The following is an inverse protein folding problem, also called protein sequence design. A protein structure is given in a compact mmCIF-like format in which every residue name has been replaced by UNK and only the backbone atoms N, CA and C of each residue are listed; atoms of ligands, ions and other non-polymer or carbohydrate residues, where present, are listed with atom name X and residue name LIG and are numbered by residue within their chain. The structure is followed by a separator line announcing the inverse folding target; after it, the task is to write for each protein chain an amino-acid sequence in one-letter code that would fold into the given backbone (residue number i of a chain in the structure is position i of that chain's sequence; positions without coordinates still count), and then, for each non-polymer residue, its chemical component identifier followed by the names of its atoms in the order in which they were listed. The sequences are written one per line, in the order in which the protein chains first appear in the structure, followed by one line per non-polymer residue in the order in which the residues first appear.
data_IF_424919909604
#
_entry.id   IF_424919909604
#
_cell.length_a   1.000
_cell.length_b   1.000
_cell.length_c   1.000
_cell.angle_alpha   90.00
_cell.angle_beta   90.00
_cell.angle_gamma   90.00
#
_symmetry.space_group_name_H-M   'P 1'
#
loop_
_entity.id
_entity.type
_entity.pdbx_description
1 polymer ?
#
# COMPACT_ATOMS: atom_id res chain seq x y z
N UNK A 1 -55.99 14.49 2.64
CA UNK A 1 -54.42 14.43 1.48
C UNK A 1 -53.00 15.47 2.47
N UNK A 2 -53.06 15.39 3.52
CA UNK A 2 -51.89 15.78 4.21
C UNK A 2 -50.96 15.46 5.43
N UNK A 3 -51.59 13.86 5.46
CA UNK A 3 -51.05 13.11 6.45
C UNK A 3 -49.43 12.45 5.63
N UNK A 4 -49.59 12.43 4.37
CA UNK A 4 -48.60 11.47 3.54
C UNK A 4 -47.05 12.60 3.76
N UNK A 5 -47.11 13.77 3.63
CA UNK A 5 -46.14 14.73 3.48
C UNK A 5 -45.34 14.73 5.06
N UNK A 6 -45.90 14.65 5.78
CA UNK A 6 -44.75 14.50 7.27
C UNK A 6 -44.04 13.09 7.17
N UNK A 7 -44.61 12.34 6.54
CA UNK A 7 -44.12 10.74 6.57
C UNK A 7 -42.41 10.59 6.37
N UNK A 8 -42.63 11.62 5.03
CA UNK A 8 -41.13 11.56 3.85
C UNK A 8 -40.08 11.84 4.84
N UNK A 9 -40.49 13.80 5.58
CA UNK A 9 -39.61 14.06 5.92
C UNK A 9 -39.12 14.09 7.22
N UNK A 10 -40.18 12.64 8.14
CA UNK A 10 -39.32 12.28 9.24
C UNK A 10 -38.63 11.39 8.46
N UNK A 11 -38.55 10.15 7.79
CA UNK A 11 -37.99 9.02 7.47
C UNK A 11 -36.10 9.87 6.70
N UNK A 12 -36.42 10.80 6.18
CA UNK A 12 -35.08 11.52 5.48
C UNK A 12 -34.50 12.11 6.83
N UNK A 13 -34.89 12.69 8.05
CA UNK A 13 -34.10 13.32 8.92
C UNK A 13 -33.74 12.15 10.07
N UNK A 14 -34.04 10.90 9.84
CA UNK A 14 -33.66 9.75 10.42
C UNK A 14 -32.30 9.19 9.63
N UNK A 15 -32.68 9.02 8.30
CA UNK A 15 -31.50 8.18 7.47
C UNK A 15 -30.22 9.41 7.91
N UNK A 16 -30.44 10.63 7.66
CA UNK A 16 -29.55 12.12 7.79
C UNK A 16 -28.48 11.49 8.98
N UNK A 17 -29.75 11.16 9.86
CA UNK A 17 -29.15 11.41 11.38
C UNK A 17 -28.25 10.45 11.87
N UNK A 18 -28.66 8.76 10.98
CA UNK A 18 -27.99 7.93 10.83
C UNK A 18 -26.43 7.93 10.16
N UNK A 19 -26.81 8.28 9.29
CA UNK A 19 -25.75 8.36 8.47
C UNK A 19 -24.52 9.66 9.12
N UNK A 20 -24.94 10.41 9.93
CA UNK A 20 -24.28 11.42 10.83
C UNK A 20 -23.48 10.84 12.01
N UNK A 21 -24.85 10.02 12.25
CA UNK A 21 -23.84 9.37 13.52
C UNK A 21 -22.58 8.21 13.57
N UNK A 22 -22.72 7.76 12.38
CA UNK A 22 -22.05 6.45 11.65
C UNK A 22 -20.70 6.91 11.05
N UNK A 23 -20.82 8.34 10.58
CA UNK A 23 -19.77 9.24 10.52
C UNK A 23 -18.66 9.68 11.84
N UNK A 24 -19.36 9.88 12.75
CA UNK A 24 -18.73 10.22 14.36
C UNK A 24 -18.54 9.20 14.59
N UNK A 25 -18.33 8.05 14.36
CA UNK A 25 -17.88 6.79 15.06
C UNK A 25 -16.59 6.18 14.48
N UNK A 26 -16.36 7.02 13.76
CA UNK A 26 -15.14 6.40 12.54
C UNK A 26 -13.95 6.95 13.15
N UNK A 27 -14.21 7.61 13.86
CA UNK A 27 -12.44 8.80 14.19
C UNK A 27 -11.93 8.39 15.77
N UNK A 28 -11.95 7.20 15.77
CA UNK A 28 -11.64 6.47 16.92
C UNK A 28 -9.95 5.49 16.54
N UNK A 29 -9.43 5.77 15.44
CA UNK A 29 -8.39 4.64 15.35
C UNK A 29 -7.43 6.04 16.06
N UNK A 30 -7.36 5.48 17.36
CA UNK A 30 -6.16 5.67 18.55
C UNK A 30 -5.10 4.72 18.28
N UNK A 31 -3.91 4.85 17.29
CA UNK A 31 -2.85 4.18 17.25
C UNK A 31 -1.81 5.48 17.59
N UNK A 32 -1.59 5.90 19.03
CA UNK A 32 -0.25 6.12 19.28
C UNK A 32 0.84 5.42 19.31
N UNK A 33 1.03 5.11 18.02
CA UNK A 33 2.40 4.60 17.37
C UNK A 33 3.22 5.47 17.43
N UNK A 34 3.97 5.90 18.63
CA UNK A 34 5.31 6.53 18.35
C UNK A 34 6.52 6.26 17.28
N UNK A 35 6.57 7.00 16.20
CA UNK A 35 7.74 7.29 15.29
C UNK A 35 9.26 6.60 16.05
N UNK A 36 9.82 5.37 15.41
CA UNK A 36 10.49 4.49 15.92
C UNK A 36 10.36 3.71 16.43
N UNK A 37 9.16 3.00 16.42
CA UNK A 37 8.59 1.77 16.90
C UNK A 37 7.55 0.82 16.02
N UNK A 38 7.33 1.13 14.73
CA UNK A 38 6.64 0.41 13.68
C UNK A 38 7.63 -1.06 12.92
N UNK A 39 9.38 -0.30 12.83
CA UNK A 39 10.02 -1.22 12.62
C UNK A 39 10.79 -2.31 13.73
N UNK A 40 10.82 -3.61 13.36
CA UNK A 40 11.77 -4.12 14.34
C UNK A 40 13.20 -3.72 15.04
N UNK A 41 13.82 -3.27 16.21
CA UNK A 41 14.89 -3.74 16.34
C UNK A 41 15.99 -4.45 15.58
N UNK A 42 16.94 -4.62 14.88
CA UNK A 42 17.74 -5.44 14.56
C UNK A 42 18.33 -6.56 15.98
N UNK A 43 18.14 -5.39 16.85
CA UNK A 43 18.80 -6.57 18.02
C UNK A 43 17.75 -7.82 18.73
N UNK A 44 16.52 -7.18 18.44
CA UNK A 44 15.34 -8.16 18.98
C UNK A 44 14.41 -8.96 17.27
N UNK A 45 15.24 -8.65 16.31
CA UNK A 45 14.52 -9.28 15.17
C UNK A 45 15.98 -9.89 14.29
N UNK A 46 16.46 -10.79 13.71
CA UNK A 46 17.53 -11.38 13.27
C UNK A 46 17.17 -11.74 11.77
N UNK A 47 15.58 -11.93 11.59
CA UNK A 47 15.15 -12.04 10.04
C UNK A 47 15.38 -10.98 9.16
N UNK A 48 14.94 -11.84 8.24
CA UNK A 48 14.53 -10.56 7.13
C UNK A 48 13.45 -9.84 6.95
N UNK A 49 13.49 -8.35 7.16
CA UNK A 49 12.57 -7.50 6.90
C UNK A 49 12.09 -6.45 5.50
N UNK A 50 10.93 -6.58 5.37
CA UNK A 50 10.56 -5.48 4.31
C UNK A 50 9.34 -4.64 4.83
N UNK A 51 8.99 -3.59 4.82
CA UNK A 51 7.95 -2.56 5.37
C UNK A 51 8.06 -1.35 4.30
N UNK A 52 6.83 -1.07 4.11
CA UNK A 52 6.51 0.21 3.43
C UNK A 52 5.37 1.02 4.22
N UNK A 53 5.87 2.27 4.31
CA UNK A 53 5.52 3.14 4.70
C UNK A 53 4.79 4.33 4.11
N UNK A 54 3.73 4.75 4.84
CA UNK A 54 2.91 6.15 4.22
C UNK A 54 3.09 7.24 5.82
N UNK A 55 3.15 8.45 5.08
CA UNK A 55 3.11 9.78 5.93
C UNK A 55 2.34 10.46 4.94
N UNK A 56 1.53 11.77 6.02
CA UNK A 56 1.16 12.79 5.48
C UNK A 56 1.92 13.69 5.32
N UNK A 57 1.28 14.38 4.34
CA UNK A 57 2.58 15.26 3.44
C UNK A 57 2.28 16.61 3.88
N UNK A 58 3.41 17.45 3.54
CA UNK A 58 3.42 18.56 4.48
C UNK A 58 2.25 19.91 3.32
N UNK A 59 2.07 21.12 4.74
CA UNK A 59 1.52 21.63 4.60
C UNK A 59 -0.99 21.88 3.68
N UNK A 60 -1.44 22.36 3.32
CA UNK A 60 -2.24 22.12 2.87
C UNK A 60 -3.09 20.54 2.13
N UNK A 61 -1.51 19.96 1.71
CA UNK A 61 -1.88 18.73 1.05
C UNK A 61 -1.78 17.47 1.74
N UNK A 62 -1.45 17.96 2.96
CA UNK A 62 -1.36 16.72 4.28
C UNK A 62 -3.11 16.12 4.49
N UNK A 63 -4.20 16.76 3.88
CA UNK A 63 -5.35 16.45 3.70
C UNK A 63 -5.74 15.36 2.95
N UNK A 64 -5.08 15.32 1.82
CA UNK A 64 -5.48 14.33 0.80
C UNK A 64 -4.15 13.68 -0.03
N UNK A 65 -3.13 13.72 0.39
CA UNK A 65 -1.68 13.14 -0.06
C UNK A 65 -0.73 12.89 0.90
N UNK A 66 0.00 11.47 0.65
CA UNK A 66 0.91 11.08 1.28
C UNK A 66 1.91 10.79 0.92
N UNK A 67 3.45 10.29 1.45
CA UNK A 67 4.70 10.69 0.68
C UNK A 67 4.88 8.82 1.54
N UNK A 68 5.15 8.17 0.38
CA UNK A 68 5.07 6.35 0.83
C UNK A 68 6.82 6.28 0.57
N UNK A 69 7.11 5.48 1.34
CA UNK A 69 8.72 4.33 0.98
C UNK A 69 8.97 2.89 1.30
N UNK A 70 9.73 2.32 0.99
CA UNK A 70 10.30 1.03 1.48
C UNK A 70 11.11 0.68 1.82
N UNK A 71 11.65 0.32 2.90
CA UNK A 71 12.64 -0.17 4.04
C UNK A 71 12.74 -1.53 4.22
N UNK A 72 13.71 -1.66 3.74
CA UNK A 72 14.40 -3.41 3.49
C UNK A 72 15.45 -3.54 5.19
N UNK A 73 15.56 -4.51 5.27
CA UNK A 73 16.56 -5.27 6.65
C UNK A 73 17.04 -6.65 6.01
N UNK A 74 18.13 -6.73 5.62
CA UNK A 74 18.53 -8.13 5.75
C UNK A 74 18.59 -8.84 6.57
N UNK A 75 18.47 -10.57 6.35
CA UNK A 75 19.04 -11.26 7.62
C UNK A 75 20.29 -11.14 7.98
N UNK A 76 20.20 -11.06 9.83
CA UNK A 76 21.76 -10.98 10.00
C UNK A 76 22.04 -9.34 9.97
N UNK A 77 21.56 -8.65 9.24
CA UNK A 77 21.91 -7.14 9.24
C UNK A 77 21.28 -6.15 10.75
N UNK A 78 22.40 -5.54 10.98
CA UNK A 78 22.20 -4.56 11.84
C UNK A 78 21.65 -3.20 11.17
N UNK A 79 21.56 -3.38 9.64
CA UNK A 79 21.11 -1.76 9.63
C UNK A 79 19.87 -2.01 8.56
N UNK A 80 18.94 -1.10 8.62
CA UNK A 80 18.09 -0.86 7.66
C UNK A 80 18.30 0.10 6.29
N UNK A 81 17.75 -0.38 4.95
CA UNK A 81 18.19 0.57 3.79
C UNK A 81 16.43 1.28 3.75
N UNK A 82 16.32 2.34 3.77
CA UNK A 82 15.07 2.95 3.04
C UNK A 82 15.27 3.28 1.73
N UNK A 83 14.46 3.41 0.67
CA UNK A 83 14.20 4.00 -0.47
C UNK A 83 13.00 4.72 -0.56
N UNK A 84 13.23 5.90 -1.15
CA UNK A 84 12.18 7.44 -1.28
C UNK A 84 12.25 8.04 -2.57
N UNK A 85 11.47 8.53 -3.25
CA UNK A 85 11.88 9.75 -4.55
C UNK A 85 11.48 11.22 -3.84
N UNK A 86 12.23 12.38 -3.73
CA UNK A 86 12.98 13.02 -2.91
C UNK A 86 12.64 14.34 -4.55
N UNK A 87 11.47 15.04 -4.66
CA UNK A 87 11.59 15.82 -6.13
C UNK A 87 12.82 17.01 -5.63
N UNK A 88 12.49 17.88 -4.28
CA UNK A 88 13.55 19.09 -4.41
C UNK A 88 14.80 18.52 -3.98
N UNK A 89 15.42 17.24 -4.00
CA UNK A 89 16.73 16.70 -4.83
C UNK A 89 17.34 16.72 -6.24
N UNK A 90 16.32 17.40 -7.13
CA UNK A 90 16.88 17.53 -8.37
C UNK A 90 17.38 18.99 -8.57
N UNK A 91 16.46 20.08 -7.75
CA UNK A 91 17.36 21.05 -7.65
C UNK A 91 19.33 20.97 -7.18
N UNK A 92 19.50 19.76 -7.01
CA UNK A 92 20.98 20.26 -6.90
C UNK A 92 21.59 18.48 -7.11
N UNK A 93 20.74 17.79 -7.15
CA UNK A 93 21.44 16.91 -8.02
C UNK A 93 20.95 16.03 -9.28
N UNK A 94 20.78 15.07 -9.61
CA UNK A 94 20.55 14.47 -11.12
C UNK A 94 19.51 13.32 -10.89
N UNK A 95 19.39 12.93 -9.29
CA UNK A 95 18.83 11.90 -9.11
C UNK A 95 17.58 12.22 -7.58
N UNK A 96 16.44 12.24 -8.14
CA UNK A 96 15.29 12.26 -6.74
C UNK A 96 15.58 11.14 -5.87
N UNK A 97 16.32 9.78 -6.19
CA UNK A 97 16.22 8.69 -5.38
C UNK A 97 17.35 8.79 -4.44
N UNK A 98 16.60 8.75 -3.18
CA UNK A 98 17.59 8.73 -1.96
C UNK A 98 17.73 7.33 -1.13
N UNK A 99 18.17 6.93 -1.06
CA UNK A 99 19.03 5.70 -0.03
C UNK A 99 19.24 6.46 1.36
N UNK A 100 18.60 5.97 2.26
CA UNK A 100 19.09 6.20 3.58
C UNK A 100 19.04 4.73 4.79
N UNK A 101 20.37 4.99 5.53
CA UNK A 101 20.66 3.96 6.50
C UNK A 101 19.84 4.10 8.32
N UNK A 102 19.05 2.96 8.57
CA UNK A 102 18.76 3.00 9.95
C UNK A 102 17.79 4.09 10.32
N UNK A 103 16.63 4.31 9.76
CA UNK A 103 15.60 5.16 9.45
C UNK A 103 14.06 4.69 8.91
N UNK A 104 13.81 3.29 9.37
CA UNK A 104 12.85 2.71 8.43
C UNK A 104 11.78 3.46 8.49
N UNK A 105 11.74 3.99 9.61
CA UNK A 105 10.24 4.39 10.17
C UNK A 105 9.91 5.61 11.09
N UNK A 106 10.88 6.57 9.87
CA UNK A 106 11.04 7.94 10.57
C UNK A 106 10.19 9.33 10.56
N UNK A 107 9.69 9.81 11.33
CA UNK A 107 8.78 11.41 11.03
C UNK A 107 8.99 12.23 9.64
N UNK A 108 8.12 12.37 9.07
CA UNK A 108 8.26 13.03 8.19
C UNK A 108 7.40 13.70 7.80
N UNK A 109 8.29 14.97 8.18
CA UNK A 109 7.85 16.80 8.13
C UNK A 109 6.74 17.31 10.05
N UNK A 110 7.03 16.06 10.70
CA UNK A 110 6.43 15.74 11.92
C UNK A 110 5.55 15.34 12.08
N UNK A 111 4.99 14.25 10.74
CA UNK A 111 3.93 13.61 10.33
C UNK A 111 4.42 12.05 11.02
N UNK A 112 4.00 11.28 11.81
CA UNK A 112 4.24 9.78 11.95
C UNK A 112 4.01 8.96 11.19
N UNK A 113 4.96 8.01 10.35
CA UNK A 113 4.51 7.12 9.08
C UNK A 113 3.71 6.28 9.98
N UNK A 114 2.47 5.79 8.71
CA UNK A 114 1.92 4.46 9.12
C UNK A 114 2.17 3.75 8.26
N UNK A 115 2.04 1.93 8.58
CA UNK A 115 2.81 0.74 7.88
C UNK A 115 1.96 0.52 7.28
N UNK A 116 2.46 0.20 5.91
CA UNK A 116 1.02 -0.45 5.17
C UNK A 116 1.81 -1.77 5.01
N UNK A 117 3.03 -2.00 5.07
CA UNK A 117 3.02 -3.56 4.75
C UNK A 117 4.16 -3.91 5.25
N UNK A 118 3.79 -5.33 5.96
CA UNK A 118 5.35 -5.57 6.98
C UNK A 118 5.39 -7.22 6.95
N UNK A 119 6.41 -7.43 5.91
CA UNK A 119 6.79 -8.60 5.25
C UNK A 119 7.76 -9.31 6.28
N UNK A 120 8.26 -10.80 6.87
CA UNK A 120 9.08 -10.89 7.86
C UNK A 120 9.93 -12.17 7.27
N UNK A 121 10.81 -12.77 7.68
CA UNK A 121 11.56 -13.55 7.54
C UNK A 121 11.52 -14.24 6.47
N UNK A 122 11.35 -15.80 6.06
CA UNK A 122 12.35 -16.57 4.76
C UNK A 122 11.48 -15.99 3.46
N UNK A 123 10.25 -14.79 3.30
CA UNK A 123 9.76 -14.29 2.46
C UNK A 123 10.28 -13.24 2.13
N UNK A 124 10.32 -12.29 3.25
CA UNK A 124 10.93 -11.09 2.96
C UNK A 124 12.96 -11.13 2.34
N UNK A 125 13.61 -12.70 3.00
CA UNK A 125 14.76 -12.44 2.42
C UNK A 125 14.67 -13.08 0.98
N UNK A 126 13.86 -13.17 0.40
CA UNK A 126 13.81 -14.04 -0.85
C UNK A 126 13.55 -12.80 -1.59
N UNK A 127 12.47 -11.44 -0.94
CA UNK A 127 12.01 -10.61 -2.02
C UNK A 127 12.82 -9.36 -2.55
N UNK A 128 13.72 -9.78 -0.80
CA UNK A 128 14.46 -8.02 -0.98
C UNK A 128 15.55 -8.18 -2.45
N UNK A 129 16.12 -8.95 -2.90
CA UNK A 129 16.55 -9.14 -4.29
C UNK A 129 15.82 -7.85 -5.39
N UNK A 130 14.53 -8.63 -5.86
CA UNK A 130 13.86 -8.39 -6.58
C UNK A 130 13.32 -6.87 -6.31
N UNK A 131 13.50 -6.45 -5.12
CA UNK A 131 12.72 -5.61 -4.34
C UNK A 131 14.15 -4.14 -5.29
N UNK A 132 15.12 -4.26 -4.36
CA UNK A 132 16.56 -3.63 -4.94
C UNK A 132 16.61 -3.63 -6.05
N UNK A 133 16.50 -5.03 -7.25
CA UNK A 133 16.20 -4.59 -8.89
C UNK A 133 15.24 -3.69 -9.21
N UNK A 134 14.25 -3.49 -8.44
CA UNK A 134 12.61 -2.90 -8.95
C UNK A 134 13.70 -1.28 -8.42
N UNK A 135 14.33 -1.27 -7.72
CA UNK A 135 14.60 0.43 -7.34
C UNK A 135 15.87 0.76 -8.40
N UNK A 136 17.05 -0.38 -8.67
CA UNK A 136 17.47 -0.13 -9.82
C UNK A 136 16.78 0.34 -10.99
N UNK A 137 15.51 -0.10 -11.10
CA UNK A 137 15.15 -0.08 -12.69
C UNK A 137 14.39 1.30 -12.38
N UNK A 138 14.04 1.77 -11.40
CA UNK A 138 13.04 2.93 -11.59
C UNK A 138 13.29 3.81 -12.55
N UNK A 139 12.09 3.96 -13.93
CA UNK A 139 12.54 4.87 -14.64
C UNK A 139 12.63 6.62 -14.61
N UNK A 140 11.70 6.71 -13.79
CA UNK A 140 12.02 8.19 -13.31
C UNK A 140 12.88 8.70 -12.20
N UNK A 141 13.74 8.88 -12.15
CA UNK A 141 14.92 9.03 -10.87
C UNK A 141 15.27 10.28 -11.23
N UNK A 142 15.04 10.98 -12.30
CA UNK A 142 15.42 12.48 -12.79
C UNK A 142 14.04 13.22 -12.97
N UNK A 143 13.06 12.52 -12.92
CA UNK A 143 12.01 13.22 -13.12
C UNK A 143 10.97 13.01 -11.89
N UNK A 144 10.30 14.41 -11.75
CA UNK A 144 9.62 14.65 -10.60
C UNK A 144 8.33 15.93 -10.68
N UNK A 145 7.10 15.32 -10.86
CA UNK A 145 6.07 16.16 -10.50
C UNK A 145 5.41 15.42 -9.12
N UNK A 146 4.76 16.33 -8.92
CA UNK A 146 4.20 16.29 -7.51
C UNK A 146 2.63 15.93 -7.67
N UNK A 147 1.98 16.45 -8.60
CA UNK A 147 0.63 15.66 -9.16
C UNK A 147 1.10 15.92 -10.62
N UNK A 148 0.53 15.19 -11.46
CA UNK A 148 0.01 13.65 -11.49
C UNK A 148 0.83 12.61 -10.16
N UNK A 149 2.02 12.91 -10.96
CA UNK A 149 3.10 12.26 -10.95
C UNK A 149 4.13 12.31 -12.40
N UNK A 150 5.33 11.63 -12.22
CA UNK A 150 5.96 10.57 -11.23
C UNK A 150 6.25 11.47 -9.69
N UNK A 151 6.19 10.15 -8.58
CA UNK A 151 6.21 11.03 -7.62
C UNK A 151 7.03 10.16 -6.69
N UNK A 152 6.64 10.17 -5.85
CA UNK A 152 6.98 9.41 -4.02
C UNK A 152 6.12 7.82 -4.46
N UNK A 153 4.76 8.09 -4.33
CA UNK A 153 3.58 7.56 -4.44
C UNK A 153 3.78 6.13 -5.96
N UNK A 154 4.32 6.91 -7.00
CA UNK A 154 4.47 6.26 -7.91
C UNK A 154 5.47 5.21 -8.02
N UNK A 155 7.17 5.58 -7.67
CA UNK A 155 7.71 4.90 -7.19
C UNK A 155 7.59 3.91 -6.47
N UNK A 156 6.59 4.09 -5.37
CA UNK A 156 6.88 2.81 -4.56
C UNK A 156 5.49 1.65 -5.37
N UNK A 157 4.12 2.38 -5.55
CA UNK A 157 3.62 1.05 -6.81
C UNK A 157 4.16 0.96 -7.80
N UNK A 158 5.46 1.42 -8.42
CA UNK A 158 6.20 0.84 -9.74
C UNK A 158 7.12 -0.89 -8.91
N UNK A 159 7.21 -0.30 -8.02
CA UNK A 159 8.35 -1.33 -6.80
C UNK A 159 7.16 -2.67 -7.10
N UNK A 160 6.18 -2.16 -6.18
CA UNK A 160 4.98 -3.47 -6.07
C UNK A 160 4.20 -3.74 -7.40
N UNK A 161 3.92 -3.42 -8.21
CA UNK A 161 4.18 -3.82 -9.88
C UNK A 161 5.18 -4.50 -10.19
N UNK A 162 6.35 -4.75 -10.01
CA UNK A 162 7.63 -4.96 -10.57
C UNK A 162 8.03 -6.79 -9.31
N UNK A 163 7.32 -6.12 -8.20
CA UNK A 163 7.48 -7.50 -7.37
C UNK A 163 5.98 -7.66 -6.49
N UNK A 164 5.26 -8.20 -7.49
CA UNK A 164 3.87 -8.55 -6.95
C UNK A 164 3.03 -9.44 -5.65
N UNK A 165 4.53 -10.17 -5.65
CA UNK A 165 4.62 -10.88 -4.32
C UNK A 165 4.64 -10.28 -2.73
N UNK A 166 4.76 -9.27 -3.21
CA UNK A 166 4.43 -8.33 -2.20
C UNK A 166 3.37 -7.97 -1.63
N UNK A 167 2.04 -8.39 -2.39
CA UNK A 167 0.76 -7.79 -2.34
C UNK A 167 0.44 -6.47 -1.94
N UNK A 168 0.83 -5.08 -2.55
CA UNK A 168 0.91 -3.91 -1.71
C UNK A 168 -0.21 -3.46 -2.06
N UNK A 169 -0.91 -2.96 -1.25
CA UNK A 169 -1.90 -2.16 -1.60
C UNK A 169 -1.44 -0.59 -1.48
N UNK A 170 -2.09 0.34 -2.03
CA UNK A 170 -1.34 1.89 -1.46
C UNK A 170 -2.97 2.42 -1.30
N UNK A 171 -2.81 3.39 -0.17
CA UNK A 171 -4.04 3.80 -0.01
C UNK A 171 -4.64 5.06 -0.98
N UNK A 172 -5.96 5.55 -0.90
CA UNK A 172 -6.18 6.59 -2.23
C UNK A 172 -5.67 8.21 -1.94
N UNK A 173 -4.89 7.83 -0.89
CA UNK A 173 -4.41 8.96 -0.65
C UNK A 173 -2.88 9.11 -0.81
N UNK A 174 -2.52 8.35 -1.71
CA UNK A 174 -1.26 7.86 -2.17
C UNK A 174 -1.44 8.51 -3.64
N UNK A 175 -1.31 10.05 -4.10
CA UNK A 175 -2.02 10.26 -4.95
C UNK A 175 -0.37 10.01 -5.94
N UNK A 176 -0.85 9.67 -7.15
CA UNK A 176 0.09 9.74 -8.39
C UNK A 176 0.63 7.79 -8.15
N UNK A 177 0.03 7.05 -7.31
CA UNK A 177 0.16 5.67 -7.45
C UNK A 177 -0.17 4.98 -8.45
N UNK A 178 -1.46 5.38 -9.53
CA UNK A 178 -1.99 5.18 -10.71
C UNK A 178 -0.87 5.82 -11.60
N UNK A 179 -0.19 6.63 -11.91
CA UNK A 179 0.76 6.83 -12.94
C UNK A 179 1.48 5.72 -13.03
N UNK A 180 0.75 5.89 -14.99
CA UNK A 180 1.62 5.19 -15.79
C UNK A 180 1.86 6.48 -17.36
N UNK A 181 2.45 5.70 -17.74
CA UNK A 181 3.20 6.49 -19.35
C UNK A 181 2.55 6.19 -20.67
N UNK A 182 2.20 7.15 -21.26
CA UNK A 182 1.04 6.33 -22.32
C UNK A 182 1.66 5.14 -23.25
N UNK A 183 2.92 4.49 -22.91
CA UNK A 183 3.41 3.48 -23.55
C UNK A 183 2.49 2.13 -22.73
N UNK A 184 2.09 2.58 -21.43
CA UNK A 184 1.81 1.42 -20.64
C UNK A 184 0.62 1.52 -19.95
N UNK A 185 -0.49 1.66 -20.54
CA UNK A 185 -1.77 2.56 -19.93
C UNK A 185 -2.26 1.24 -19.26
N UNK A 186 -2.37 0.44 -19.54
CA UNK A 186 -2.81 -1.25 -19.06
C UNK A 186 -1.85 -2.10 -18.56
N UNK A 187 -1.86 -2.40 -17.35
CA UNK A 187 -1.40 -3.64 -16.97
C UNK A 187 -1.43 -4.18 -15.18
N UNK A 188 -0.70 -4.72 -14.75
CA UNK A 188 -1.00 -5.29 -12.97
C UNK A 188 -1.21 -3.94 -12.41
N UNK A 189 -2.12 -3.72 -11.33
CA UNK A 189 -2.23 -3.25 -9.80
C UNK A 189 -1.02 -3.25 -9.65
N UNK A 190 -0.76 -2.36 -7.91
CA UNK A 190 0.17 -1.98 -7.52
C UNK A 190 0.63 -3.69 -6.63
N UNK A 191 -0.50 -4.18 -5.88
CA UNK A 191 -0.73 -5.35 -5.44
C UNK A 191 -0.65 -6.58 -6.14
N UNK A 192 -0.20 -6.15 -7.39
CA UNK A 192 -0.32 -7.68 -8.56
C UNK A 192 -1.50 -8.68 -7.90
N UNK A 193 -2.30 -8.04 -7.67
CA UNK A 193 -3.49 -8.66 -7.62
C UNK A 193 -4.94 -8.66 -8.82
N UNK A 194 -4.73 -6.95 -9.68
CA UNK A 194 -5.46 -6.97 -10.19
C UNK A 194 -5.27 -6.26 -11.49
N UNK A 195 -6.11 -5.93 -12.29
CA UNK A 195 -5.35 -4.87 -13.22
C UNK A 195 -5.94 -3.70 -13.17
N UNK A 196 -4.94 -3.17 -14.19
CA UNK A 196 -5.55 -0.92 -13.71
C UNK A 196 -5.18 -0.86 -15.40
N UNK A 197 -6.10 0.47 -15.47
CA UNK A 197 -6.07 1.33 -16.87
C UNK A 197 -6.04 2.81 -16.44
N UNK A 198 -4.36 3.47 -16.66
CA UNK A 198 -4.47 4.56 -15.86
C UNK A 198 -3.80 5.69 -17.32
N UNK A 199 -4.29 6.97 -17.26
CA UNK A 199 -3.62 7.31 -18.28
C UNK A 199 -2.99 8.47 -17.48
N UNK A 200 -1.89 8.66 -17.23
CA UNK A 200 -0.91 9.97 -16.65
C UNK A 200 -1.13 9.97 -15.23
N UNK A 201 -1.77 8.90 -14.55
CA UNK A 201 -2.46 9.16 -13.17
C UNK A 201 -3.37 9.87 -13.07
N UNK A 202 -4.30 10.85 -13.99
CA UNK A 202 -5.25 11.90 -14.55
C UNK A 202 -6.97 11.04 -14.10
N UNK A 203 -6.41 9.85 -14.93
CA UNK A 203 -7.87 9.20 -15.31
C UNK A 203 -7.36 7.40 -15.31
N UNK A 204 -8.17 7.23 -14.61
CA UNK A 204 -7.74 5.42 -14.29
C UNK A 204 -8.79 4.57 -13.69
N UNK A 205 -9.10 3.39 -14.11
CA UNK A 205 -9.76 2.43 -13.44
C UNK A 205 -8.93 1.66 -12.68
N UNK A 206 -8.76 0.72 -11.53
CA UNK A 206 -8.45 -0.84 -11.41
C UNK A 206 -9.23 -1.23 -10.83
N UNK A 207 -9.17 -2.62 -11.10
CA UNK A 207 -9.91 -3.59 -9.96
C UNK A 207 -9.14 -4.78 -10.05
N UNK A 208 -8.95 -5.35 -8.53
CA UNK A 208 -8.15 -6.10 -7.58
C UNK A 208 -9.21 -6.78 -6.64
N UNK A 209 -8.28 -7.84 -6.31
CA UNK A 209 -8.68 -8.81 -4.74
C UNK A 209 -7.88 -7.42 -3.58
N UNK A 210 -6.77 -6.90 -3.81
CA UNK A 210 -6.62 -5.96 -2.62
C UNK A 210 -7.30 -4.47 -2.93
N UNK A 211 -7.54 -3.97 -4.26
CA UNK A 211 -7.29 -3.04 -4.39
C UNK A 211 -9.16 -2.56 -4.29
N UNK A 212 -10.09 -3.37 -4.39
CA UNK A 212 -11.24 -3.71 -4.66
C UNK A 212 -11.77 -3.28 -6.25
N UNK A 213 -12.69 -2.09 -6.15
CA UNK A 213 -12.44 -1.37 -7.83
C UNK A 213 -12.22 0.48 -7.29
N UNK A 214 -11.73 0.39 -8.24
CA UNK A 214 -10.86 1.74 -7.93
C UNK A 214 -10.74 2.63 -9.02
N UNK A 215 -11.64 3.92 -8.78
CA UNK A 215 -11.88 5.19 -10.09
C UNK A 215 -10.72 6.40 -9.89
N UNK A 216 -9.97 6.43 -10.29
CA UNK A 216 -8.95 7.39 -10.58
C UNK A 216 -9.45 8.79 -11.31
N UNK A 217 -10.12 10.19 -10.72
CA UNK A 217 -10.36 10.89 -11.09
C UNK A 217 -9.29 12.38 -10.95
N UNK A 218 -8.47 13.17 -11.96
CA UNK A 218 -7.71 14.06 -12.03
C UNK A 218 -6.34 13.84 -10.75
N UNK A 219 -6.24 12.40 -10.35
CA UNK A 219 -4.99 11.69 -8.95
C UNK A 219 -5.95 11.84 -7.68
N UNK A 220 -7.12 11.97 -7.82
CA UNK A 220 -7.98 11.70 -6.93
C UNK A 220 -8.51 10.39 -6.83
N UNK A 221 -8.15 9.16 -5.98
CA UNK A 221 -8.83 7.49 -5.52
C UNK A 221 -9.76 7.46 -5.44
N UNK A 222 -10.86 7.08 -5.67
CA UNK A 222 -12.49 6.70 -5.17
C UNK A 222 -12.39 4.92 -4.91
N UNK A 223 -12.12 4.78 -3.97
CA UNK A 223 -12.14 3.15 -3.94
C UNK A 223 -13.24 2.29 -3.18
N UNK A 224 -13.96 1.70 -3.94
CA UNK A 224 -14.90 0.80 -3.34
C UNK A 224 -14.74 -1.12 -3.10
N UNK A 225 -14.11 -0.91 -1.67
CA UNK A 225 -13.95 -2.58 -1.46
C UNK A 225 -15.06 -3.12 -1.07
N UNK A 226 -15.12 -4.35 -2.17
CA UNK A 226 -16.09 -4.84 -1.96
C UNK A 226 -16.25 -6.33 -0.81
N UNK A 227 -14.80 -6.54 -0.75
CA UNK A 227 -14.78 -7.75 0.17
C UNK A 227 -14.65 -7.46 1.53
N UNK A 228 -14.27 -6.20 2.17
CA UNK A 228 -14.22 -5.49 3.29
C UNK A 228 -15.45 -4.81 3.75
N UNK A 229 -16.35 -4.80 2.63
CA UNK A 229 -17.47 -3.27 2.81
C UNK A 229 -17.29 -2.16 3.16
N UNK A 230 -15.94 -1.63 2.45
CA UNK A 230 -15.59 -0.41 3.03
C UNK A 230 -15.75 0.43 1.49
N UNK A 231 -15.07 1.80 2.05
CA UNK A 231 -15.14 3.00 0.56
C UNK A 231 -13.69 3.55 1.43
N UNK A 232 -13.11 3.71 0.37
CA UNK A 232 -12.33 5.22 0.46
C UNK A 232 -12.60 5.87 -0.33
N UNK A 233 -12.16 7.55 0.20
CA UNK A 233 -12.67 9.01 0.05
C UNK A 233 -11.36 9.89 0.06
N UNK A 234 -10.87 10.26 -1.06
CA UNK A 234 -10.44 11.45 -1.26
C UNK A 234 -9.88 12.44 0.59
N UNK A 235 -9.11 12.46 0.89
CA UNK A 235 -9.37 13.32 1.92
C UNK A 235 -9.90 13.02 3.44
N UNK A 236 -10.81 11.95 2.69
CA UNK A 236 -11.60 11.31 4.23
C UNK A 236 -10.59 10.16 4.60
N UNK A 237 -10.21 9.06 3.49
CA UNK A 237 -10.12 7.43 3.91
C UNK A 237 -10.53 6.97 3.94
N UNK A 238 -10.89 5.73 4.59
CA UNK A 238 -11.34 4.52 4.48
C UNK A 238 -12.84 4.85 5.57
N UNK A 239 -13.76 4.17 5.46
CA UNK A 239 -14.86 4.34 5.61
C UNK A 239 -15.46 3.00 5.59
N UNK A 240 -15.52 1.86 7.12
CA UNK A 240 -15.98 0.81 6.83
C UNK A 240 -15.66 -0.49 7.53
N UNK A 241 -15.25 -1.43 6.94
CA UNK A 241 -14.44 -2.50 8.13
C UNK A 241 -12.78 -2.04 8.16
N UNK A 242 -11.85 -2.82 8.46
CA UNK A 242 -10.51 -2.87 8.30
C UNK A 242 -10.08 -3.39 7.31
N UNK A 243 -9.53 -2.91 6.51
CA UNK A 243 -8.33 -3.60 5.79
C UNK A 243 -7.96 -4.84 5.85
N UNK A 244 -8.17 -6.06 5.58
CA UNK A 244 -7.99 -7.54 5.94
C UNK A 244 -7.01 -7.99 4.85
N UNK A 245 -5.63 -8.06 5.13
CA UNK A 245 -4.80 -8.69 4.22
C UNK A 245 -5.55 -10.12 3.50
N UNK A 246 -5.84 -10.28 2.08
CA UNK A 246 -6.67 -11.59 2.07
C UNK A 246 -5.80 -12.64 1.52
N UNK A 247 -4.48 -12.25 1.76
CA UNK A 247 -3.02 -13.23 1.38
C UNK A 247 -3.52 -14.02 3.10
N UNK A 248 -3.88 -13.61 4.01
CA UNK A 248 -3.96 -14.35 5.22
C UNK A 248 -5.18 -15.44 5.02
N UNK A 249 -6.08 -14.89 4.53
CA UNK A 249 -7.81 -15.48 4.25
C UNK A 249 -7.50 -16.42 3.41
N UNK A 250 -6.79 -16.70 2.34
CA UNK A 250 -6.26 -17.43 1.18
C UNK A 250 -6.18 -18.89 1.99
N UNK A 251 -6.96 -19.62 2.90
CA UNK A 251 -6.28 -21.32 3.49
C UNK A 251 -5.18 -21.30 2.30
N UNK A 252 -3.98 -21.73 2.62
CA UNK A 252 -2.90 -22.41 2.06
C UNK A 252 -3.48 -23.30 1.64
N UNK A 253 -3.67 -23.84 0.18
CA UNK A 253 -3.88 -25.14 -0.38
C UNK A 253 -2.57 -25.83 -0.17
N UNK A 254 -2.41 -26.03 0.94
CA UNK A 254 -1.39 -27.44 0.75
C UNK A 254 -1.47 -28.40 -0.06
N UNK A 255 -1.15 -28.16 -0.67
CA UNK A 255 -0.83 -29.60 -1.90
C UNK A 255 -0.27 -30.85 -0.29
N UNK A 256 -1.02 -31.05 -0.10
CA UNK A 256 -0.66 -32.62 0.70
C UNK A 256 -0.46 -33.52 -0.46
N UNK A 257 0.31 -33.29 -1.07
CA UNK A 257 1.35 -34.07 -1.85
C UNK A 257 1.68 -34.91 -0.99
N UNK A 258 1.01 -36.07 -0.66
CA UNK A 258 1.62 -37.38 0.54
C UNK A 258 2.95 -37.79 -0.50
N UNK A 259 4.04 -38.08 0.05
CA UNK A 259 4.87 -38.68 -0.33
C UNK A 259 4.59 -40.25 -0.22
N UNK A 260 3.69 -40.37 -0.74
CA UNK A 260 3.74 -42.28 -0.59
C UNK A 260 4.94 -43.01 -1.65
N UNK A 261 5.98 -42.38 -1.58
CA UNK A 261 7.20 -43.80 -2.65
C UNK A 261 8.20 -43.84 -1.92
N UNK A 262 8.34 -44.38 -0.49
CA UNK A 262 9.09 -44.79 0.33
C UNK A 262 8.61 -45.71 1.14
N UNK A 263 8.31 -46.55 0.87
CA UNK A 263 8.08 -48.16 2.08
C UNK A 263 7.58 -49.49 0.91
N UNK A 264 8.07 -49.66 0.04
CA UNK A 264 8.60 -50.85 0.05
C UNK A 264 9.12 -51.24 -0.89
N UNK A 265 10.53 -51.98 -0.69
CA UNK A 265 11.51 -52.73 -1.26
C UNK A 265 12.80 -52.79 -0.03
N UNK A 266 12.14 -54.09 0.90
CA UNK A 266 13.27 -54.23 1.57
C UNK A 266 12.42 -55.43 2.39
N UNK A 267 12.79 -56.55 2.12
CA UNK A 267 11.65 -57.74 2.47
C UNK A 267 12.08 -58.78 1.05
N UNK A 268 12.96 -59.35 0.83
CA UNK A 268 13.09 -60.57 -0.16
C UNK A 268 14.50 -60.82 0.09
N UNK A 269 15.06 -61.06 0.44
CA UNK A 269 16.57 -62.03 0.05
C UNK A 269 17.18 -62.73 2.15
N UNK A 270 16.51 -63.60 2.29
CA UNK A 270 17.07 -64.88 2.72
C UNK A 270 16.26 -65.95 2.88
#
# INVERSE_FOLDING_TARGET
MIYFKNFGNSVKNYLILIVCSSLLAGCAFDSKLTAGKLAPKPSEYNGAVIQVYAARTRGAKKLFSVHTWISVKAKNSDDYTSYEIIGWRLRRRDTALVERSNQPDKDWWGHQPELLLDIRGPKAESLIPKVIQAVNNYPHKSNYHAWPGPNSNTFTAFIGRQVPELGLDLPSTAIGKDYREISEIVGMSASGTGVQASLWGLIGISAGLEEGLEINLLGLNFELDLFDLAIELPAIGRIGAADVDVSEITPAFKTNVKNDTASKTETSLK
#
